data_IF_975504687428
#
_entry.id   IF_975504687428
#
_cell.length_a   1.000
_cell.length_b   1.000
_cell.length_c   1.000
_cell.angle_alpha   90.00
_cell.angle_beta   90.00
_cell.angle_gamma   90.00
#
_symmetry.space_group_name_H-M   'P 1'
#
loop_
_entity.id
_entity.type
_entity.pdbx_description
1 polymer ?
#
# COMPACT_ATOMS: atom_id res chain seq x y z
N UNK A 1 31.41 5.63 -18.18
CA UNK A 1 29.90 6.01 -18.58
C UNK A 1 29.29 5.28 -17.58
N UNK A 2 29.24 3.75 -17.08
CA UNK A 2 28.49 3.00 -16.33
C UNK A 2 28.74 3.65 -14.99
N UNK A 3 29.99 4.25 -14.37
CA UNK A 3 29.74 4.39 -13.00
C UNK A 3 28.76 6.46 -12.50
N UNK A 4 29.05 6.63 -14.01
CA UNK A 4 28.20 7.97 -14.12
C UNK A 4 26.61 7.91 -13.71
N UNK A 5 25.70 6.57 -14.19
CA UNK A 5 24.79 6.13 -14.29
C UNK A 5 24.80 5.84 -12.86
N UNK A 6 25.34 5.08 -12.08
CA UNK A 6 25.00 4.56 -11.48
C UNK A 6 25.30 5.07 -9.93
N UNK A 7 25.91 6.30 -10.06
CA UNK A 7 25.98 7.70 -8.72
C UNK A 7 24.78 8.71 -9.25
N UNK A 8 24.35 8.49 -10.74
CA UNK A 8 23.05 9.44 -11.08
C UNK A 8 21.71 8.70 -10.62
N UNK A 9 21.89 7.38 -10.40
CA UNK A 9 20.69 6.40 -10.04
C UNK A 9 20.85 6.32 -8.64
N UNK A 10 21.81 6.26 -7.74
CA UNK A 10 22.03 6.74 -6.41
C UNK A 10 21.77 7.64 -5.92
N UNK A 11 21.77 8.76 -6.30
CA UNK A 11 21.25 10.14 -6.06
C UNK A 11 19.82 10.51 -6.39
N UNK A 12 19.38 10.17 -7.07
CA UNK A 12 17.73 9.95 -7.38
C UNK A 12 16.85 9.12 -6.49
N UNK A 13 17.76 7.69 -6.01
CA UNK A 13 16.79 7.15 -5.42
C UNK A 13 17.06 7.77 -3.48
N UNK A 14 17.86 7.67 -3.46
CA UNK A 14 18.41 8.91 -2.08
C UNK A 14 17.41 10.48 -2.21
N UNK A 15 17.05 10.70 -3.19
CA UNK A 15 16.71 12.20 -3.26
C UNK A 15 14.77 11.56 -2.82
N UNK A 16 14.63 10.36 -3.20
CA UNK A 16 13.25 9.96 -3.71
C UNK A 16 12.74 9.79 -2.28
N UNK A 17 14.14 8.69 -1.31
CA UNK A 17 13.71 8.10 -0.24
C UNK A 17 13.82 9.29 0.74
N UNK A 18 14.13 10.48 0.63
CA UNK A 18 14.23 11.93 1.42
C UNK A 18 13.03 12.35 1.47
N UNK A 19 12.73 12.22 -0.02
CA UNK A 19 11.36 13.18 -0.12
C UNK A 19 10.07 12.73 0.44
N UNK A 20 10.02 11.17 0.49
CA UNK A 20 8.94 10.18 1.13
C UNK A 20 9.48 10.81 2.41
N UNK A 21 10.31 10.45 3.52
CA UNK A 21 10.32 10.51 4.55
C UNK A 21 10.08 11.84 5.36
N UNK A 22 10.42 13.11 4.19
CA UNK A 22 9.75 14.30 4.67
C UNK A 22 8.39 14.45 4.56
N UNK A 23 7.90 13.84 3.31
CA UNK A 23 6.17 14.12 2.86
C UNK A 23 5.85 13.15 4.37
N UNK A 24 5.98 11.99 4.67
CA UNK A 24 5.59 11.70 5.74
C UNK A 24 5.30 12.13 6.71
N UNK A 25 6.57 12.46 7.57
CA UNK A 25 7.24 13.39 8.38
C UNK A 25 5.69 14.77 8.44
N UNK A 26 5.61 15.35 7.40
CA UNK A 26 4.85 17.18 7.15
C UNK A 26 3.56 16.68 7.62
N UNK A 27 3.34 15.15 6.96
CA UNK A 27 1.86 14.59 7.46
C UNK A 27 1.52 14.71 8.98
N UNK A 28 2.27 13.84 9.74
CA UNK A 28 2.22 13.65 10.35
C UNK A 28 1.79 14.96 11.47
N UNK A 29 2.80 15.60 11.20
CA UNK A 29 2.49 17.20 12.19
C UNK A 29 1.28 18.04 11.49
N UNK A 30 0.57 18.13 10.58
CA UNK A 30 -0.35 18.55 10.02
C UNK A 30 -1.38 18.35 10.57
N UNK A 31 -2.70 19.26 11.05
CA UNK A 31 -3.46 19.01 11.90
C UNK A 31 -4.49 18.04 11.30
N UNK A 32 -5.13 17.07 11.97
CA UNK A 32 -6.27 16.00 11.86
C UNK A 32 -7.02 16.57 10.96
N UNK A 33 -7.64 17.39 10.97
CA UNK A 33 -8.67 18.34 10.44
C UNK A 33 -8.29 18.83 8.59
N UNK A 34 -7.43 18.60 8.38
CA UNK A 34 -6.87 19.13 6.74
C UNK A 34 -6.47 17.73 6.50
N UNK A 35 -6.79 18.00 4.70
CA UNK A 35 -6.21 17.02 3.82
C UNK A 35 -4.98 16.82 3.89
N UNK A 36 -3.79 16.51 4.67
CA UNK A 36 -2.81 16.59 4.31
C UNK A 36 -2.50 15.58 3.88
N UNK A 37 -2.84 14.44 3.51
CA UNK A 37 -2.39 13.34 2.50
C UNK A 37 -2.37 13.75 1.08
N UNK A 38 -3.68 14.80 0.33
CA UNK A 38 -3.58 14.79 -0.91
C UNK A 38 -2.58 15.77 -1.89
N UNK A 39 -1.58 16.21 -1.19
CA UNK A 39 -0.24 16.59 -1.75
C UNK A 39 0.62 15.20 -1.77
N UNK A 40 0.62 14.80 -0.94
CA UNK A 40 2.01 13.37 -0.56
C UNK A 40 1.56 12.31 -1.97
N UNK A 41 0.28 12.02 -1.86
CA UNK A 41 -0.17 10.93 -2.88
C UNK A 41 -0.18 11.92 -3.86
N UNK A 42 -0.39 13.34 -4.55
CA UNK A 42 -0.58 13.65 -5.60
C UNK A 42 1.20 13.16 -5.88
N UNK A 43 2.16 14.05 -5.39
CA UNK A 43 3.71 14.07 -5.60
C UNK A 43 3.62 12.94 -5.66
N UNK A 44 3.86 12.19 -4.62
CA UNK A 44 4.13 10.50 -5.28
C UNK A 44 4.00 9.51 -6.30
N UNK A 45 2.59 9.94 -6.23
CA UNK A 45 2.52 9.67 -8.05
C UNK A 45 3.09 9.40 -8.92
N UNK A 46 3.26 10.72 -9.32
CA UNK A 46 4.04 11.84 -10.48
C UNK A 46 5.43 11.29 -10.47
N UNK A 47 6.10 11.43 -9.32
CA UNK A 47 7.15 11.10 -8.87
C UNK A 47 7.68 9.15 -9.66
N UNK A 48 6.91 8.49 -9.10
CA UNK A 48 6.42 7.35 -9.20
C UNK A 48 6.67 7.20 -10.80
N UNK A 49 5.71 7.80 -11.31
CA UNK A 49 5.98 8.12 -13.00
C UNK A 49 7.39 8.34 -13.55
N UNK A 50 8.25 9.65 -13.27
CA UNK A 50 9.09 10.49 -13.63
C UNK A 50 10.17 9.26 -13.54
N UNK A 51 10.35 8.71 -12.32
CA UNK A 51 11.40 7.42 -11.43
C UNK A 51 11.84 6.02 -12.62
N UNK A 52 10.30 5.72 -13.23
CA UNK A 52 9.64 4.79 -13.93
C UNK A 52 10.63 5.11 -15.20
N UNK A 53 10.10 6.40 -16.03
CA UNK A 53 10.42 6.60 -17.21
C UNK A 53 12.15 7.02 -17.23
N UNK A 54 12.88 7.47 -16.03
CA UNK A 54 14.03 7.60 -16.27
C UNK A 54 14.87 6.06 -15.89
N UNK A 55 14.46 5.09 -15.59
CA UNK A 55 14.30 3.58 -15.32
C UNK A 55 14.68 3.16 -16.81
N UNK A 56 13.61 3.18 -17.16
CA UNK A 56 13.46 2.49 -18.57
C UNK A 56 14.08 3.35 -19.76
N UNK A 57 14.48 4.61 -19.60
CA UNK A 57 15.19 5.62 -20.97
C UNK A 57 16.83 5.79 -20.04
N UNK A 58 17.20 5.80 -19.32
CA UNK A 58 18.17 6.08 -18.88
C UNK A 58 19.44 4.84 -18.84
N UNK A 59 19.08 3.49 -18.30
CA UNK A 59 19.26 2.85 -17.70
C UNK A 59 19.16 1.61 -19.04
N UNK A 60 17.80 1.18 -19.60
CA UNK A 60 17.68 0.52 -20.33
C UNK A 60 17.71 -1.49 -20.11
N UNK A 61 17.51 -1.33 -18.47
CA UNK A 61 17.75 -2.48 -18.06
C UNK A 61 16.53 -3.26 -16.91
N UNK A 62 16.24 -4.21 -17.80
CA UNK A 62 15.33 -5.46 -17.06
C UNK A 62 15.23 -5.62 -14.97
N UNK A 63 16.89 -5.36 -14.77
CA UNK A 63 17.04 -5.43 -13.78
C UNK A 63 16.65 -4.00 -12.53
N UNK A 64 16.96 -3.28 -13.63
CA UNK A 64 16.24 -1.66 -12.84
C UNK A 64 14.78 -1.70 -12.63
N UNK A 65 13.93 -2.37 -14.04
CA UNK A 65 12.29 -2.18 -13.49
C UNK A 65 12.02 -3.31 -12.28
N UNK A 66 13.16 -4.59 -12.10
CA UNK A 66 12.19 -5.33 -11.04
C UNK A 66 13.07 -4.39 -9.53
N UNK A 67 14.64 -3.39 -9.48
CA UNK A 67 14.06 -3.23 -8.30
C UNK A 67 13.55 -1.64 -8.06
N UNK A 68 12.90 -0.89 -9.02
CA UNK A 68 11.46 -0.02 -8.79
C UNK A 68 10.38 -1.09 -8.78
N UNK A 69 10.04 -1.87 -9.13
CA UNK A 69 8.70 -2.60 -8.77
C UNK A 69 8.48 -2.65 -7.14
N UNK A 70 9.98 -3.31 -6.73
CA UNK A 70 10.42 -3.66 -5.16
C UNK A 70 10.35 -2.59 -4.30
N UNK A 71 10.86 -1.38 -4.72
CA UNK A 71 11.40 -0.11 -4.19
C UNK A 71 10.04 0.06 -3.83
N UNK A 72 9.03 0.63 -4.96
CA UNK A 72 7.64 1.45 -4.88
C UNK A 72 6.60 0.45 -4.08
N UNK A 73 6.91 -0.65 -4.33
CA UNK A 73 5.61 -1.86 -3.20
C UNK A 73 6.63 -1.09 -2.13
N UNK A 74 6.99 -1.58 -1.64
CA UNK A 74 7.55 -1.10 -0.19
C UNK A 74 7.38 0.40 0.58
N UNK A 75 7.65 1.33 -0.60
CA UNK A 75 6.66 2.69 0.31
C UNK A 75 5.11 2.32 -0.10
N UNK A 76 4.21 1.85 -1.53
CA UNK A 76 3.39 1.86 -1.48
C UNK A 76 2.69 1.12 -0.05
N UNK A 77 3.76 -0.24 0.49
CA UNK A 77 2.84 -0.88 1.75
C UNK A 77 2.94 -0.32 2.99
N UNK A 78 3.95 0.79 3.25
CA UNK A 78 4.30 1.81 4.13
C UNK A 78 2.70 2.48 4.53
N UNK A 79 2.43 3.27 2.96
CA UNK A 79 1.36 3.91 3.00
C UNK A 79 -0.53 3.13 3.08
N UNK A 80 0.11 2.10 2.90
CA UNK A 80 -1.19 1.66 3.57
C UNK A 80 -1.00 1.34 5.17
N UNK A 81 -0.45 0.90 5.87
CA UNK A 81 0.19 1.22 7.25
C UNK A 81 -0.35 2.96 7.75
N UNK A 82 0.01 3.83 6.85
CA UNK A 82 -0.52 5.35 7.16
C UNK A 82 -1.77 5.24 6.95
N UNK A 83 -2.43 4.89 6.61
CA UNK A 83 -4.17 4.97 5.36
C UNK A 83 -4.91 4.52 6.37
N UNK A 84 -3.94 3.23 7.48
CA UNK A 84 -5.51 2.59 8.41
C UNK A 84 -5.19 3.69 9.76
N UNK A 85 -4.15 5.00 9.69
CA UNK A 85 -3.90 5.79 10.25
C UNK A 85 -4.71 6.99 10.43
N UNK A 86 -5.54 6.93 9.03
CA UNK A 86 -6.19 7.77 8.62
C UNK A 86 -7.62 7.71 9.42
N UNK A 87 -8.47 9.07 9.48
CA UNK A 87 -9.93 8.96 10.57
C UNK A 87 -10.78 8.46 8.63
N UNK A 88 -12.22 8.10 9.73
CA UNK A 88 -12.95 7.27 9.12
C UNK A 88 -14.29 7.80 8.71
N UNK A 89 -14.22 9.70 9.25
CA UNK A 89 -15.15 10.26 9.05
C UNK A 89 -14.62 11.79 8.11
N UNK A 90 -14.74 12.45 7.65
CA UNK A 90 -14.16 13.50 7.38
C UNK A 90 -14.54 14.94 7.73
N UNK A 91 -13.52 15.76 8.03
CA UNK A 91 -14.01 16.79 8.61
C UNK A 91 -14.30 17.70 7.70
N UNK A 92 -15.27 18.55 8.44
CA UNK A 92 -15.97 20.10 8.12
C UNK A 92 -15.09 20.44 6.72
N UNK A 93 -14.06 20.91 7.62
CA UNK A 93 -12.82 21.80 6.26
C UNK A 93 -12.53 20.59 5.33
N UNK A 94 -12.00 19.15 5.31
CA UNK A 94 -12.12 18.46 4.25
C UNK A 94 -13.39 18.31 3.06
N UNK A 95 -14.38 18.35 3.58
CA UNK A 95 -15.77 18.18 3.11
C UNK A 95 -15.76 19.43 2.13
N UNK A 96 -15.15 20.50 2.62
CA UNK A 96 -15.35 21.86 1.62
C UNK A 96 -14.34 21.57 0.80
N UNK A 97 -13.05 20.93 0.94
CA UNK A 97 -12.21 20.71 -0.41
C UNK A 97 -12.69 19.73 -1.54
N UNK A 98 -14.08 19.12 -1.26
CA UNK A 98 -14.14 17.91 -1.94
C UNK A 98 -14.81 19.19 -3.54
N UNK A 99 -14.64 18.73 -4.89
CA UNK A 99 -14.83 19.34 -5.55
C UNK A 99 -16.44 19.71 -6.12
N UNK A 100 -17.08 20.12 -6.66
CA UNK A 100 -18.39 20.42 -7.33
C UNK A 100 -19.24 19.33 -8.14
N UNK A 101 -18.09 18.94 -8.90
CA UNK A 101 -18.20 18.82 -10.22
C UNK A 101 -18.08 17.10 -9.85
N UNK A 102 -19.27 16.41 -10.46
CA UNK A 102 -18.89 14.71 -10.12
C UNK A 102 -17.93 14.02 -10.82
N UNK A 103 -17.53 13.89 -11.89
CA UNK A 103 -16.34 13.64 -12.05
C UNK A 103 -14.83 14.10 -11.87
N UNK A 104 -14.82 15.09 -11.21
CA UNK A 104 -13.50 15.77 -10.63
C UNK A 104 -13.33 14.88 -8.93
N UNK A 105 -14.80 14.58 -8.62
CA UNK A 105 -15.08 14.10 -7.13
C UNK A 105 -14.12 12.57 -7.29
N UNK A 106 -15.17 11.73 -8.32
CA UNK A 106 -14.41 10.42 -8.19
C UNK A 106 -12.82 10.54 -8.59
N UNK A 107 -11.88 11.46 -9.28
CA UNK A 107 -10.86 11.43 -10.09
C UNK A 107 -10.38 11.82 -8.40
N UNK A 108 -10.35 12.79 -7.89
CA UNK A 108 -9.69 13.46 -6.74
C UNK A 108 -9.80 12.28 -5.54
N UNK A 109 -10.87 11.49 -5.54
CA UNK A 109 -11.28 10.51 -4.32
C UNK A 109 -10.07 9.78 -4.22
N UNK A 110 -9.35 8.61 -4.42
CA UNK A 110 -8.19 8.37 -4.01
C UNK A 110 -7.48 9.26 -3.46
N UNK A 111 -7.24 10.43 -3.27
CA UNK A 111 -5.78 11.76 -3.05
C UNK A 111 -6.31 11.95 -1.86
N UNK A 112 -7.82 12.06 -1.61
CA UNK A 112 -7.89 12.52 -0.41
C UNK A 112 -7.50 11.86 1.17
N UNK A 113 -7.38 12.78 2.16
CA UNK A 113 -7.08 12.18 3.61
C UNK A 113 -8.79 11.49 4.02
N UNK A 114 -8.51 10.04 4.51
CA UNK A 114 -9.21 8.96 4.89
C UNK A 114 -9.00 7.72 4.54
N UNK A 115 -9.06 6.72 5.50
CA UNK A 115 -8.88 5.34 5.17
C UNK A 115 -9.14 4.66 4.15
N UNK A 116 -10.42 4.80 3.53
CA UNK A 116 -10.78 4.13 2.16
C UNK A 116 -10.03 4.71 1.01
N UNK A 117 -10.13 5.77 0.98
CA UNK A 117 -9.35 6.72 -0.03
C UNK A 117 -7.73 6.19 0.14
N UNK A 118 -7.17 6.14 1.19
CA UNK A 118 -5.69 5.66 1.36
C UNK A 118 -5.60 4.06 0.48
N UNK A 119 -6.71 3.34 1.08
CA UNK A 119 -6.59 1.62 0.16
C UNK A 119 -6.86 2.07 -0.89
N UNK A 120 -7.82 2.76 -1.61
CA UNK A 120 -8.16 2.65 -2.93
C UNK A 120 -6.91 3.24 -3.94
N UNK A 121 -6.34 4.26 -3.18
CA UNK A 121 -5.10 4.92 -4.18
C UNK A 121 -4.01 3.66 -4.08
N UNK A 122 -3.56 3.18 -2.75
CA UNK A 122 -2.19 2.32 -2.57
C UNK A 122 -2.46 0.91 -3.67
N UNK A 123 -4.40 0.63 -4.05
CA UNK A 123 -4.58 -0.44 -5.22
C UNK A 123 -4.32 0.06 -6.36
N UNK A 124 -4.90 1.41 -6.60
CA UNK A 124 -4.05 1.68 -8.55
C UNK A 124 -3.13 2.11 -8.25
N UNK A 125 -2.18 2.53 -7.34
CA UNK A 125 -0.37 2.50 -7.14
C UNK A 125 -0.16 1.29 -7.44
N UNK A 126 -0.24 0.27 -6.87
CA UNK A 126 0.09 -0.93 -7.00
C UNK A 126 -0.02 -1.63 -8.31
N UNK A 127 -1.28 -1.76 -8.62
CA UNK A 127 -1.74 -2.26 -10.19
C UNK A 127 -0.76 -1.91 -11.00
N UNK A 128 -0.78 -0.31 -10.87
CA UNK A 128 0.34 0.85 -11.97
C UNK A 128 1.66 0.13 -11.68
N UNK A 129 2.02 0.02 -10.75
CA UNK A 129 3.73 -0.15 -10.54
C UNK A 129 4.32 -1.95 -11.31
N UNK A 130 2.73 -2.85 -10.84
CA UNK A 130 3.08 -3.90 -10.94
C UNK A 130 3.08 -3.98 -12.89
N UNK A 131 1.99 -3.11 -13.25
CA UNK A 131 2.17 -3.18 -14.96
C UNK A 131 3.05 -2.67 -15.27
N UNK A 132 3.73 -1.39 -15.05
CA UNK A 132 4.68 -0.94 -15.73
C UNK A 132 6.22 -1.80 -15.55
N UNK A 133 6.33 -2.33 -14.20
CA UNK A 133 7.60 -3.11 -13.42
C UNK A 133 7.56 -4.42 -14.67
N UNK A 134 6.50 -4.87 -15.14
CA UNK A 134 6.64 -5.72 -16.00
C UNK A 134 6.26 -5.59 -17.08
N UNK A 135 6.42 -4.86 -17.73
CA UNK A 135 6.23 -4.40 -19.58
C UNK A 135 7.96 -4.22 -18.95
N UNK A 136 8.30 -3.54 -18.04
CA UNK A 136 9.73 -3.19 -18.22
C UNK A 136 11.11 -4.29 -17.78
N UNK A 137 10.36 -5.82 -17.64
CA UNK A 137 11.12 -6.51 -17.21
C UNK A 137 11.10 -7.64 -18.37
N UNK A 138 11.28 -7.29 -19.90
CA UNK A 138 11.15 -7.79 -21.06
C UNK A 138 12.35 -9.53 -21.22
N UNK A 139 13.09 -9.15 -20.96
CA UNK A 139 14.05 -10.31 -20.48
C UNK A 139 13.62 -11.25 -19.61
N UNK A 140 12.82 -11.24 -18.79
CA UNK A 140 12.76 -12.06 -17.88
C UNK A 140 11.40 -13.36 -18.20
N UNK A 141 11.16 -13.09 -19.20
CA UNK A 141 9.73 -13.85 -19.48
C UNK A 141 8.62 -14.32 -18.32
N UNK A 142 8.66 -15.14 -18.58
CA UNK A 142 7.38 -16.09 -17.73
C UNK A 142 7.55 -15.92 -16.00
N UNK A 143 9.37 -15.70 -15.91
CA UNK A 143 9.87 -15.45 -14.38
C UNK A 143 9.45 -13.87 -13.75
N UNK A 144 9.05 -13.03 -14.94
CA UNK A 144 8.76 -11.67 -14.77
C UNK A 144 7.07 -11.86 -14.12
N UNK A 145 6.68 -12.66 -14.54
CA UNK A 145 5.48 -12.51 -14.01
C UNK A 145 4.86 -13.63 -12.30
N UNK A 146 5.18 -14.09 -12.82
CA UNK A 146 5.74 -15.09 -10.95
C UNK A 146 6.08 -14.13 -9.99
N UNK A 147 7.27 -13.69 -10.65
CA UNK A 147 7.65 -12.44 -9.19
C UNK A 147 6.84 -11.38 -9.24
N UNK A 148 6.12 -10.63 -10.14
CA UNK A 148 5.17 -9.49 -9.72
C UNK A 148 4.26 -10.41 -9.24
N UNK A 149 3.46 -11.14 -9.28
CA UNK A 149 2.35 -11.83 -8.75
C UNK A 149 2.59 -12.18 -6.74
N UNK A 150 3.99 -12.76 -6.83
CA UNK A 150 4.42 -12.62 -5.60
C UNK A 150 4.83 -11.48 -4.97
N UNK A 151 5.10 -10.23 -5.66
CA UNK A 151 5.28 -9.11 -4.92
C UNK A 151 3.69 -8.32 -4.65
N UNK A 152 2.75 -8.69 -5.41
CA UNK A 152 1.38 -8.19 -5.63
C UNK A 152 0.70 -9.07 -3.84
N UNK A 153 0.98 -9.98 -4.03
CA UNK A 153 0.54 -10.97 -2.73
C UNK A 153 1.16 -10.52 -1.52
N UNK A 154 2.64 -9.96 -1.52
CA UNK A 154 3.11 -9.59 -0.05
C UNK A 154 2.56 -8.14 0.14
N UNK A 155 2.29 -7.87 -0.89
CA UNK A 155 1.30 -5.89 -0.73
C UNK A 155 -0.17 -6.24 -0.21
N UNK A 156 -1.03 -7.48 -0.60
CA UNK A 156 -2.14 -7.47 -0.57
C UNK A 156 -1.98 -8.40 1.29
N UNK A 157 -0.87 -9.05 1.98
CA UNK A 157 -0.80 -9.30 3.10
C UNK A 157 -0.29 -7.74 3.84
N UNK A 158 0.31 -7.41 3.71
CA UNK A 158 0.20 -6.14 4.62
C UNK A 158 -0.72 -5.27 4.54
N UNK A 159 -1.31 -5.19 3.41
CA UNK A 159 -2.88 -4.45 3.44
C UNK A 159 -3.75 -5.11 4.52
N UNK A 160 -4.01 -6.89 4.50
CA UNK A 160 -4.38 -7.33 5.69
C UNK A 160 -3.96 -7.06 6.47
N UNK A 161 -2.80 -7.23 7.33
CA UNK A 161 -2.39 -6.86 8.43
C UNK A 161 -2.97 -5.70 9.08
N UNK A 162 -2.15 -4.32 7.77
CA UNK A 162 -3.19 -3.00 8.10
C UNK A 162 -4.77 -3.10 8.60
N UNK A 163 -5.48 -3.74 7.98
CA UNK A 163 -7.06 -3.57 7.87
C UNK A 163 -7.00 -4.29 9.62
N UNK A 164 -6.75 -5.14 9.78
CA UNK A 164 -6.66 -6.47 11.13
C UNK A 164 -6.04 -5.55 12.22
N UNK A 165 -5.07 -4.71 11.70
CA UNK A 165 -4.71 -3.70 12.87
C UNK A 165 -5.80 -2.52 13.72
N UNK A 166 -6.08 -2.24 12.16
CA UNK A 166 -7.10 -1.02 12.38
C UNK A 166 -8.57 -1.57 13.02
N UNK A 167 -8.64 -2.49 12.47
CA UNK A 167 -10.33 -3.79 13.17
C UNK A 167 -10.12 -4.00 14.99
N UNK A 168 -9.00 -4.45 15.54
CA UNK A 168 -8.13 -4.23 16.70
C UNK A 168 -7.92 -3.20 17.61
N UNK A 169 -7.60 -2.55 16.89
CA UNK A 169 -7.93 -0.92 17.74
C UNK A 169 -9.62 -0.54 18.08
N UNK A 170 -10.33 -0.50 16.23
CA UNK A 170 -11.69 0.13 16.79
C UNK A 170 -12.33 -0.53 17.84
N UNK A 171 -11.98 -2.39 18.05
CA UNK A 171 -12.80 -3.46 18.76
C UNK A 171 -12.18 -3.21 19.93
N UNK A 172 -11.40 -3.04 20.42
CA UNK A 172 -10.68 -3.62 22.16
C UNK A 172 -9.91 -1.98 22.33
N UNK A 173 -9.12 -1.19 21.29
CA UNK A 173 -8.34 -0.11 21.97
C UNK A 173 -9.01 1.01 21.39
N UNK A 174 -10.15 1.14 21.50
CA UNK A 174 -10.91 2.50 20.86
C UNK A 174 -10.75 3.91 21.72
N UNK A 175 -9.99 3.33 22.57
CA UNK A 175 -9.46 4.61 23.53
C UNK A 175 -7.81 5.23 22.47
N UNK A 176 -7.81 4.55 21.93
CA UNK A 176 -6.19 5.12 21.32
C UNK A 176 -6.34 5.80 19.76
N UNK A 177 -6.02 6.87 19.60
CA UNK A 177 -5.96 8.06 18.78
C UNK A 177 -5.86 7.08 17.14
N UNK A 178 -6.47 7.55 16.22
CA UNK A 178 -7.02 6.68 14.82
C UNK A 178 -5.23 6.59 14.34
N UNK A 179 -4.42 8.16 14.69
CA UNK A 179 -3.32 8.78 13.89
C UNK A 179 -2.18 7.70 14.70
N UNK A 180 -2.07 6.49 15.72
CA UNK A 180 -1.29 5.78 16.39
C UNK A 180 -1.71 4.44 15.59
N UNK A 181 -2.31 4.03 14.91
CA UNK A 181 -3.26 2.88 14.42
C UNK A 181 -2.11 1.77 14.08
N UNK A 182 -0.86 2.68 12.87
CA UNK A 182 0.19 2.01 12.03
C UNK A 182 1.11 1.55 13.26
N UNK A 183 1.25 2.22 14.48
CA UNK A 183 1.93 1.30 15.28
C UNK A 183 1.30 -0.37 15.60
N UNK A 184 -0.01 -0.46 15.67
CA UNK A 184 -0.28 -1.77 16.30
C UNK A 184 -0.58 -2.92 14.74
N UNK A 185 -0.14 -1.90 13.45
CA UNK A 185 0.16 -2.72 12.33
C UNK A 185 1.58 -3.15 12.00
N UNK A 186 1.93 -2.54 12.52
CA UNK A 186 3.66 -2.99 12.66
C UNK A 186 3.79 -4.27 13.41
N UNK A 187 3.37 -4.04 14.85
CA UNK A 187 3.11 -5.20 15.84
C UNK A 187 2.57 -7.10 15.36
N UNK A 188 1.40 -6.58 14.62
CA UNK A 188 0.36 -7.26 13.93
C UNK A 188 1.23 -8.16 12.51
N UNK A 189 2.29 -7.02 11.79
CA UNK A 189 2.89 -7.55 10.93
C UNK A 189 4.21 -8.51 11.55
N UNK A 190 4.73 -8.00 12.79
CA UNK A 190 5.80 -8.63 13.29
C UNK A 190 5.68 -9.99 13.28
N UNK A 191 3.85 -10.23 14.31
CA UNK A 191 3.43 -11.30 14.95
C UNK A 191 3.13 -11.96 13.79
N UNK A 192 2.76 -11.54 12.96
CA UNK A 192 2.11 -12.29 11.37
C UNK A 192 3.27 -13.19 10.80
N UNK A 193 4.73 -12.16 10.45
CA UNK A 193 5.55 -12.68 10.46
C UNK A 193 6.35 -14.30 11.19
N UNK A 194 6.47 -13.51 12.72
CA UNK A 194 6.40 -14.88 13.64
C UNK A 194 5.59 -16.35 13.58
N UNK A 195 4.36 -15.92 13.22
CA UNK A 195 3.55 -17.06 13.35
C UNK A 195 3.69 -17.86 12.08
N UNK A 196 4.17 -16.95 10.89
CA UNK A 196 3.95 -17.67 9.78
C UNK A 196 5.59 -18.57 9.57
N UNK A 197 6.65 -17.85 10.09
CA UNK A 197 8.09 -18.60 10.02
C UNK A 197 7.72 -19.99 10.91
N UNK A 198 6.47 -19.96 11.99
CA UNK A 198 6.33 -21.19 13.01
C UNK A 198 5.41 -22.20 12.15
N UNK A 199 5.09 -21.45 11.41
CA UNK A 199 3.18 -22.59 10.69
C UNK A 199 4.73 -23.28 9.59
N UNK A 200 5.68 -22.80 9.13
CA UNK A 200 6.28 -23.49 7.92
C UNK A 200 7.06 -24.70 8.61
N UNK A 201 7.41 -24.20 10.08
CA UNK A 201 8.29 -25.17 10.50
C UNK A 201 7.38 -26.59 10.86
N UNK A 202 6.14 -26.35 11.18
CA UNK A 202 5.36 -27.27 11.54
C UNK A 202 5.04 -27.70 10.42
N UNK A 203 4.74 -27.47 9.36
CA UNK A 203 4.58 -27.69 7.77
C UNK A 203 5.13 -28.98 7.49
N UNK A 204 6.32 -28.62 7.55
CA UNK A 204 7.85 -29.32 7.48
C UNK A 204 7.73 -30.45 8.07
N UNK A 205 7.53 -30.46 9.37
CA UNK A 205 7.36 -31.68 10.16
C UNK A 205 6.21 -32.34 10.34
N UNK A 206 4.67 -31.93 10.19
CA UNK A 206 3.63 -32.29 10.29
C UNK A 206 3.22 -32.74 8.78
N UNK A 207 3.15 -32.15 7.77
CA UNK A 207 2.71 -32.19 6.60
C UNK A 207 1.17 -31.78 6.48
N UNK A 208 1.10 -31.13 7.03
CA UNK A 208 -1.12 -30.43 7.40
C UNK A 208 -0.83 -29.08 6.35
N UNK A 209 -1.39 -29.67 5.42
CA UNK A 209 -2.19 -28.65 4.50
C UNK A 209 -2.33 -26.97 4.86
N UNK A 210 -3.22 -27.13 6.20
CA UNK A 210 -3.81 -25.90 6.86
C UNK A 210 -2.63 -24.83 7.25
N UNK A 211 -1.44 -25.25 7.69
CA UNK A 211 -0.47 -24.30 8.09
C UNK A 211 0.68 -23.85 6.74
N UNK A 212 -0.16 -24.28 5.66
CA UNK A 212 0.19 -23.44 4.52
C UNK A 212 -0.37 -22.64 3.96
N UNK A 213 -1.55 -22.72 4.23
CA UNK A 213 -2.66 -21.95 4.01
C UNK A 213 -2.59 -20.62 4.74
N UNK A 214 -2.74 -20.53 6.13
CA UNK A 214 -1.77 -19.55 6.83
C UNK A 214 -0.27 -18.97 6.86
N UNK A 215 0.22 -19.28 5.76
CA UNK A 215 1.17 -18.98 4.93
C UNK A 215 0.96 -17.95 3.52
N UNK A 216 1.18 -16.79 3.75
CA UNK A 216 1.08 -16.54 1.96
C UNK A 216 2.83 -16.17 1.51
N UNK A 217 3.53 -17.16 2.12
CA UNK A 217 5.04 -16.70 1.52
C UNK A 217 5.45 -18.60 1.13
N UNK A 218 4.54 -19.41 1.80
CA UNK A 218 4.77 -20.76 1.60
C UNK A 218 4.55 -21.20 0.03
N UNK A 219 3.58 -20.98 -0.27
CA UNK A 219 3.45 -21.09 -1.60
C UNK A 219 4.33 -20.93 -2.87
N UNK A 220 5.22 -19.94 -2.32
CA UNK A 220 6.51 -20.00 -3.43
C UNK A 220 6.97 -20.84 -3.30
N UNK A 221 7.47 -21.79 -2.47
CA UNK A 221 8.32 -22.34 -2.12
C UNK A 221 7.90 -24.23 -3.41
N UNK A 222 6.35 -23.94 -3.53
CA UNK A 222 5.63 -24.89 -4.23
C UNK A 222 4.90 -24.79 -5.42
N UNK A 223 5.64 -23.51 -5.73
CA UNK A 223 4.80 -22.90 -7.56
C UNK A 223 3.29 -22.91 -7.45
N UNK A 224 2.56 -23.21 -5.93
CA UNK A 224 1.25 -22.39 -6.29
C UNK A 224 1.17 -20.68 -5.66
N UNK A 225 0.76 -20.19 -6.75
CA UNK A 225 0.65 -18.67 -6.50
C UNK A 225 0.22 -18.21 -5.11
N UNK A 226 0.57 -17.55 -4.20
CA UNK A 226 0.31 -17.37 -2.94
C UNK A 226 -0.62 -16.43 -2.49
N UNK A 227 -1.16 -15.47 -3.87
CA UNK A 227 -1.93 -14.65 -4.11
C UNK A 227 -3.55 -15.15 -3.42
N UNK A 228 -3.68 -16.04 -4.07
CA UNK A 228 -5.22 -16.68 -3.43
C UNK A 228 -5.56 -16.61 -1.97
N UNK A 229 -4.02 -17.02 -1.32
CA UNK A 229 -4.08 -16.76 0.76
C UNK A 229 -4.68 -15.49 1.00
N UNK A 230 -3.63 -14.39 0.18
CA UNK A 230 -3.43 -12.93 0.72
C UNK A 230 -4.73 -12.35 -0.07
N UNK A 231 -5.19 -12.90 -0.83
CA UNK A 231 -6.41 -11.98 -1.26
C UNK A 231 -7.54 -12.41 -0.78
N UNK A 232 -7.93 -13.92 -0.37
CA UNK A 232 -8.77 -14.25 0.73
C UNK A 232 -8.73 -13.35 1.99
N UNK A 233 -7.36 -13.33 2.77
CA UNK A 233 -7.18 -12.88 3.95
C UNK A 233 -7.93 -11.31 3.98
N UNK A 234 -7.11 -10.83 2.85
CA UNK A 234 -7.81 -9.44 2.79
C UNK A 234 -8.80 -9.15 2.23
N UNK A 235 -9.83 -10.04 1.60
CA UNK A 235 -11.13 -9.77 0.94
C UNK A 235 -12.13 -9.94 2.28
N UNK A 236 -11.39 -10.77 3.15
CA UNK A 236 -12.42 -10.98 4.97
C UNK A 236 -12.23 -9.18 5.46
N UNK A 237 -11.04 -9.07 6.00
CA UNK A 237 -10.97 -7.65 6.38
C UNK A 237 -11.20 -6.72 5.59
N UNK A 238 -11.69 -6.74 4.14
CA UNK A 238 -11.87 -5.72 3.49
C UNK A 238 -13.89 -5.79 3.79
N UNK A 239 -14.03 -6.96 3.80
CA UNK A 239 -16.04 -7.46 4.12
C UNK A 239 -15.94 -6.44 5.66
N UNK A 240 -15.34 -6.59 6.57
CA UNK A 240 -15.29 -6.60 8.00
C UNK A 240 -15.17 -4.88 8.12
N UNK A 241 -14.80 -4.05 7.27
CA UNK A 241 -14.64 -2.85 7.05
C UNK A 241 -15.60 -2.46 6.35
N UNK A 242 -16.76 -2.72 6.02
CA UNK A 242 -17.95 -2.62 4.47
C UNK A 242 -18.62 -1.38 4.87
N UNK A 243 -19.07 -1.84 6.19
CA UNK A 243 -19.84 -0.59 6.80
C UNK A 243 -19.82 0.50 6.77
N UNK A 244 -18.27 0.70 7.41
CA UNK A 244 -17.36 1.74 7.84
C UNK A 244 -16.69 2.69 6.38
N UNK A 245 -16.45 2.00 5.59
CA UNK A 245 -16.15 2.36 4.06
C UNK A 245 -17.38 3.00 3.46
N UNK A 246 -18.30 2.06 3.17
CA UNK A 246 -19.44 2.77 2.53
C UNK A 246 -20.18 4.16 3.16
N UNK A 247 -20.10 3.81 4.55
CA UNK A 247 -20.24 5.64 5.41
C UNK A 247 -19.54 6.28 4.90
N UNK A 248 -18.13 6.73 5.38
CA UNK A 248 -16.84 7.37 4.08
C UNK A 248 -17.35 7.82 3.31
N UNK A 249 -17.15 6.96 2.23
CA UNK A 249 -17.56 6.62 0.59
C UNK A 249 -18.64 8.09 0.58
N UNK A 250 -19.75 7.49 0.98
CA UNK A 250 -21.16 8.38 0.84
C UNK A 250 -20.79 9.29 1.37
N UNK A 251 -19.98 9.82 2.68
CA UNK A 251 -20.04 11.46 3.23
C UNK A 251 -19.12 11.71 1.96
N UNK A 252 -18.09 11.02 1.74
CA UNK A 252 -17.15 11.97 0.56
C UNK A 252 -18.31 12.19 -0.78
N UNK A 253 -19.02 11.67 -1.19
CA UNK A 253 -19.84 11.64 -2.56
C UNK A 253 -20.85 12.82 -2.16
N UNK A 254 -21.67 12.73 -1.03
CA UNK A 254 -22.26 13.62 -0.42
C UNK A 254 -21.80 14.55 0.66
N UNK A 255 -21.45 14.96 0.38
CA UNK A 255 -21.00 16.31 1.38
C UNK A 255 -21.95 17.38 2.13
N UNK A 256 -22.14 17.38 3.54
CA UNK A 256 -23.74 18.35 3.94
C UNK A 256 -23.12 19.39 3.84
N UNK A 257 -24.14 20.20 2.82
CA UNK A 257 -24.47 21.28 2.74
C UNK A 257 -24.41 22.13 3.80
N UNK A 258 -24.45 22.01 4.82
CA UNK A 258 -24.90 22.97 6.13
C UNK A 258 -23.45 23.03 7.13
N UNK A 259 -22.35 23.22 6.14
CA UNK A 259 -21.09 23.55 6.38
C UNK A 259 -20.61 25.20 6.22
#
# INVERSE_FOLDING_TARGET
>A
GENLKMYFGFILISLFVTYFFYGTAASTISPEGSNRLLWIRTRFSVISIITYLITIGFFHNSEGSIVWGILFTIFNSVFLLIGVSEPFDYSTRVQREVPKSKLKKYLMFPFFTGTLNAFVWCFIMQIFITVLASAGSTKLGSHADEFFLFIFSAFLSVGFYALLASFIRRRFFSNIATSSTWMIGVIVIILGIFFQTVSSVFLQVFGLAIFGFLNPFYAFNKGMAPITSSLVMFSIMMFLHLKVFSAQYLSYMHPSKNG
#
